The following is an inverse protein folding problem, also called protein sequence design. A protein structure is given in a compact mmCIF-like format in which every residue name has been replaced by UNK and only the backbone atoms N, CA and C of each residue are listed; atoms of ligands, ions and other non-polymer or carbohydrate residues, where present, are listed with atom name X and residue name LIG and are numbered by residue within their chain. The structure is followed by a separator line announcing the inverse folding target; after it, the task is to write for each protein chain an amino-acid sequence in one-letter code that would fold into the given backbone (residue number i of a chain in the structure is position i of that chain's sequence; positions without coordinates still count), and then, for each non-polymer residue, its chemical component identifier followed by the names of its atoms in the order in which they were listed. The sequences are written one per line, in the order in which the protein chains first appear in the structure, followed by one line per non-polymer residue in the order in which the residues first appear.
data_IF_267695811595
#
_entry.id   IF_267695811595
#
_cell.length_a   1.000
_cell.length_b   1.000
_cell.length_c   1.000
_cell.angle_alpha   90.00
_cell.angle_beta   90.00
_cell.angle_gamma   90.00
#
_symmetry.space_group_name_H-M   'P 1'
#
loop_
_entity.id
_entity.type
_entity.pdbx_description
1 polymer ?
#
# COMPACT_ATOMS: atom_id res chain seq x y z
N UNK A 1 -2.14 2.31 21.64
CA UNK A 1 -3.29 1.76 20.32
C UNK A 1 -3.13 2.12 18.80
N UNK A 2 -3.57 1.40 18.17
CA UNK A 2 -3.21 1.75 16.40
C UNK A 2 -4.30 1.31 15.74
N UNK A 3 -4.04 1.98 14.35
CA UNK A 3 -4.63 2.74 13.37
C UNK A 3 -4.35 1.56 12.51
N UNK A 4 -5.27 1.43 11.70
CA UNK A 4 -5.46 -0.37 11.02
C UNK A 4 -6.17 0.19 10.04
N UNK A 5 -5.56 0.48 8.62
CA UNK A 5 -6.61 0.27 7.30
C UNK A 5 -5.99 -0.73 6.06
N UNK A 6 -6.86 -0.57 5.32
CA UNK A 6 -6.65 -1.86 4.02
C UNK A 6 -6.48 -0.62 2.74
N UNK A 7 -5.56 -1.02 2.25
CA UNK A 7 -5.62 -0.56 0.81
C UNK A 7 -5.09 -1.25 0.01
N UNK A 8 -6.11 -1.14 -1.29
CA UNK A 8 -5.33 -2.11 -2.95
C UNK A 8 -4.59 -0.77 -3.96
N UNK A 9 -3.61 -1.27 -4.33
CA UNK A 9 -2.73 -0.40 -4.99
C UNK A 9 -2.99 -1.56 -6.66
N UNK A 10 -2.73 -0.47 -7.63
CA UNK A 10 -3.35 -1.05 -8.70
C UNK A 10 -2.02 -0.84 -9.59
N UNK A 11 -1.14 -1.53 -9.81
CA UNK A 11 0.31 -1.69 -10.49
C UNK A 11 0.62 -1.69 -12.16
N UNK A 12 1.50 -1.97 -12.64
CA UNK A 12 2.03 -2.87 -13.92
C UNK A 12 2.67 -3.55 -13.04
N UNK A 13 2.77 -4.93 -13.47
CA UNK A 13 3.60 -6.18 -12.71
C UNK A 13 4.52 -5.85 -13.21
N UNK A 14 5.52 -5.02 -12.69
CA UNK A 14 6.77 -5.44 -13.46
C UNK A 14 7.98 -5.62 -12.30
N UNK A 15 9.45 -6.16 -12.54
CA UNK A 15 10.01 -7.04 -11.31
C UNK A 15 10.38 -5.82 -10.36
N UNK A 16 10.13 -6.12 -9.10
CA UNK A 16 10.66 -5.17 -8.22
C UNK A 16 9.51 -4.61 -7.18
N UNK A 17 8.10 -4.20 -8.26
CA UNK A 17 7.33 -3.80 -7.64
C UNK A 17 7.04 -4.11 -6.03
N UNK A 18 6.60 -5.23 -5.93
CA UNK A 18 6.63 -5.26 -4.86
C UNK A 18 7.69 -4.71 -3.73
N UNK A 19 8.39 -5.22 -3.67
CA UNK A 19 9.79 -5.24 -2.93
C UNK A 19 9.75 -3.28 -2.54
N UNK A 20 9.36 -2.82 -4.00
CA UNK A 20 9.31 -0.92 -3.88
C UNK A 20 8.20 -0.19 -2.74
N UNK A 21 6.88 -1.21 -3.40
CA UNK A 21 6.41 -0.95 -2.17
C UNK A 21 6.16 -1.35 -1.05
N UNK A 22 6.80 -1.74 -0.34
CA UNK A 22 7.52 -2.20 1.00
C UNK A 22 8.24 -1.72 1.45
N UNK A 23 9.27 -1.37 0.44
CA UNK A 23 10.12 -0.24 1.16
C UNK A 23 9.70 0.88 1.17
N UNK A 24 8.96 1.81 0.63
CA UNK A 24 8.27 2.91 0.61
C UNK A 24 7.18 2.62 1.98
N UNK A 25 6.42 1.68 2.76
CA UNK A 25 5.84 1.61 3.68
C UNK A 25 6.87 1.60 5.05
N UNK A 26 7.90 0.63 4.66
CA UNK A 26 9.00 0.89 5.69
C UNK A 26 9.07 2.39 6.38
N UNK A 27 9.46 2.98 5.19
CA UNK A 27 9.90 4.23 5.44
C UNK A 27 8.88 5.40 5.96
N UNK A 28 7.45 4.73 5.98
CA UNK A 28 7.09 5.76 6.17
C UNK A 28 6.28 5.02 7.67
N UNK A 29 6.76 4.01 8.11
CA UNK A 29 7.49 3.53 9.64
C UNK A 29 5.52 2.78 9.82
N UNK A 30 5.25 2.24 9.00
CA UNK A 30 4.01 1.41 9.31
C UNK A 30 4.22 0.03 9.16
N UNK A 31 3.66 -0.79 9.80
CA UNK A 31 3.58 -2.43 10.15
C UNK A 31 3.18 -2.94 9.12
N UNK A 32 2.96 -4.08 8.20
CA UNK A 32 2.62 -4.65 7.62
C UNK A 32 1.83 -5.56 8.52
N UNK A 33 0.54 -5.76 8.20
CA UNK A 33 -0.42 -6.99 8.66
C UNK A 33 -0.43 -8.13 7.65
N UNK A 34 -1.14 -7.69 7.08
CA UNK A 34 -1.14 -8.96 5.54
C UNK A 34 -0.70 -7.60 4.16
N UNK A 35 -0.44 -9.20 3.06
CA UNK A 35 -0.40 -8.42 2.07
C UNK A 35 -0.48 -9.47 0.71
N UNK A 36 -1.60 -9.00 0.01
CA UNK A 36 -2.04 -10.29 -1.31
C UNK A 36 -1.77 -9.80 -2.57
N UNK A 37 -1.09 -10.55 -3.27
CA UNK A 37 -0.84 -10.04 -4.68
C UNK A 37 -1.51 -10.65 -5.34
N UNK A 38 -2.64 -9.96 -6.48
CA UNK A 38 -2.88 -11.02 -7.69
C UNK A 38 -2.54 -11.47 -8.63
N UNK A 39 -2.56 -12.70 -9.40
CA UNK A 39 -1.84 -13.08 -10.48
C UNK A 39 -2.26 -12.08 -11.41
N UNK A 40 -0.84 -11.90 -11.78
CA UNK A 40 -1.01 -11.01 -13.16
C UNK A 40 -1.92 -10.89 -14.21
N UNK A 41 -2.35 -10.44 -14.73
CA UNK A 41 -3.01 -10.73 -16.26
C UNK A 41 -2.56 -9.05 -16.81
N UNK A 42 -2.69 -9.25 -17.95
CA UNK A 42 -2.12 -8.22 -19.09
C UNK A 42 -1.10 -7.22 -18.16
N UNK A 43 -0.18 -8.08 -17.84
CA UNK A 43 0.74 -6.82 -17.04
C UNK A 43 0.52 -6.44 -15.50
N UNK A 44 -0.85 -6.49 -15.51
CA UNK A 44 -1.11 -5.52 -14.88
C UNK A 44 -1.72 -6.33 -13.24
N UNK A 45 -1.88 -5.85 -11.85
CA UNK A 45 -1.62 -6.88 -11.17
C UNK A 45 -2.27 -5.83 -9.96
N UNK A 46 -2.96 -6.00 -8.99
CA UNK A 46 -3.43 -5.68 -7.50
C UNK A 46 -2.72 -5.53 -6.76
N UNK A 47 -2.29 -5.19 -5.55
CA UNK A 47 -1.65 -5.28 -4.45
C UNK A 47 -2.55 -5.05 -2.94
N UNK A 48 -2.97 -5.71 -2.13
CA UNK A 48 -3.55 -5.54 -0.90
C UNK A 48 -2.96 -5.57 -0.06
N UNK A 49 -2.93 -4.41 0.97
CA UNK A 49 -2.52 -4.14 2.22
C UNK A 49 -3.19 -3.63 3.35
N UNK A 50 -2.59 -4.71 4.61
CA UNK A 50 -3.57 -3.77 5.56
C UNK A 50 -2.64 -3.66 6.62
N UNK A 51 -2.37 -2.47 6.50
CA UNK A 51 -1.29 -1.77 7.45
C UNK A 51 -1.75 -1.45 8.95
N UNK A 52 -0.87 -1.01 9.92
CA UNK A 52 -0.79 -0.60 11.02
C UNK A 52 0.12 0.67 11.64
N UNK A 53 -0.43 1.57 12.15
CA UNK A 53 0.11 2.79 12.07
C UNK A 53 0.08 2.84 13.53
N UNK A 54 1.22 2.93 14.31
CA UNK A 54 1.09 3.77 15.84
C UNK A 54 0.89 5.19 15.87
N UNK A 55 1.57 6.09 14.81
CA UNK A 55 1.27 6.82 14.89
C UNK A 55 -0.12 7.40 14.75
N UNK A 56 -0.91 7.87 15.44
CA UNK A 56 -2.39 8.86 15.21
C UNK A 56 -2.61 9.85 14.43
N UNK A 57 -1.09 10.44 14.16
CA UNK A 57 -1.28 12.02 13.72
C UNK A 57 -1.03 11.50 12.36
N UNK A 58 -0.75 10.37 11.90
CA UNK A 58 -0.12 10.47 10.32
C UNK A 58 -1.50 10.30 9.21
N UNK A 59 -1.42 10.75 8.18
CA UNK A 59 -2.68 11.22 7.06
C UNK A 59 -2.28 9.66 6.42
N UNK A 60 -3.54 9.12 6.31
CA UNK A 60 -3.83 8.42 5.52
C UNK A 60 -3.97 8.73 4.11
N UNK A 61 -4.14 10.30 3.60
CA UNK A 61 -3.77 10.74 2.30
C UNK A 61 -2.59 11.07 1.90
N UNK A 62 -1.89 11.22 3.40
CA UNK A 62 -0.17 11.55 2.74
C UNK A 62 0.00 9.98 2.20
N UNK A 63 -0.15 8.79 3.07
CA UNK A 63 0.43 7.65 2.66
C UNK A 63 -0.18 7.03 1.25
N UNK A 64 -1.58 7.34 1.22
CA UNK A 64 -1.97 7.18 -0.34
C UNK A 64 -1.40 7.87 -1.39
N UNK A 65 -0.84 9.02 -0.99
CA UNK A 65 -0.14 10.27 -2.01
C UNK A 65 0.74 9.47 -2.46
N UNK A 66 2.04 9.15 -1.31
CA UNK A 66 3.17 8.85 -1.68
C UNK A 66 3.28 7.23 -1.96
N UNK A 67 2.14 6.62 -1.90
CA UNK A 67 2.17 5.28 -2.69
C UNK A 67 1.83 4.97 -4.16
N UNK A 68 0.79 6.35 -4.33
CA UNK A 68 0.52 6.32 -5.98
C UNK A 68 1.89 7.25 -6.34
N UNK A 69 2.90 7.81 -5.86
CA UNK A 69 4.03 8.36 -6.79
C UNK A 69 5.70 7.76 -6.21
N UNK A 70 4.56 5.65 -6.45
CA UNK A 70 5.44 4.99 -6.78
C UNK A 70 5.51 4.81 -8.31
N UNK A 71 6.68 4.92 -8.88
CA UNK A 71 6.48 4.25 -10.71
C UNK A 71 5.99 3.70 -10.55
N UNK A 72 5.09 3.24 -11.86
CA UNK A 72 4.27 1.90 -12.17
C UNK A 72 2.96 1.86 -11.35
N UNK A 73 2.56 2.54 -9.87
CA UNK A 73 1.52 2.98 -9.32
C UNK A 73 0.26 3.72 -10.49
N UNK A 74 -0.53 3.15 -10.84
CA UNK A 74 -1.50 4.16 -11.03
C UNK A 74 -2.71 4.60 -10.42
N UNK A 75 -3.30 3.59 -9.33
CA UNK A 75 -4.37 4.05 -8.42
C UNK A 75 -3.99 3.45 -7.26
N UNK A 76 -4.52 3.70 -6.07
CA UNK A 76 -4.28 3.65 -4.64
C UNK A 76 -5.88 3.51 -4.14
N UNK A 77 -6.58 2.65 -3.91
CA UNK A 77 -7.81 3.06 -3.24
C UNK A 77 -8.01 2.78 -1.82
N UNK A 78 -8.91 3.29 -0.71
CA UNK A 78 -8.86 3.06 0.21
C UNK A 78 -10.29 2.26 0.90
N UNK A 79 -10.12 0.95 0.95
CA UNK A 79 -10.96 0.01 1.16
C UNK A 79 -11.49 -0.03 3.14
N UNK A 80 -11.16 -0.05 3.79
CA UNK A 80 -11.51 0.39 5.11
C UNK A 80 -10.54 0.20 5.76
N UNK A 81 -10.27 0.97 7.20
CA UNK A 81 -9.98 1.50 7.74
C UNK A 81 -10.67 1.62 9.49
N UNK A 82 -9.87 1.18 10.48
CA UNK A 82 -10.60 0.73 11.56
C UNK A 82 -10.13 1.76 12.29
N UNK A 83 -10.25 2.15 13.68
CA UNK A 83 -9.49 3.15 14.69
C UNK A 83 -9.52 2.85 15.87
#
# INVERSE_FOLDING_TARGET
EHREFTLILYVNDIVGMLAQVLQTISKLALSVLTIHQSVPMEEKATITLSLSAKDQSLSIEKVMGTLRNIQHVYKVELISMSM
#
